data_IF_020203123423
#
_entry.id   IF_020203123423
#
_cell.length_a   1.000
_cell.length_b   1.000
_cell.length_c   1.000
_cell.angle_alpha   90.00
_cell.angle_beta   90.00
_cell.angle_gamma   90.00
#
_symmetry.space_group_name_H-M   'P 1'
#
loop_
_entity.id
_entity.type
_entity.pdbx_description
1 polymer ?
#
# COMPACT_ATOMS: atom_id res chain seq x y z
N UNK A 1 16.85 -8.15 -0.57
CA UNK A 1 16.11 -7.28 -0.86
C UNK A 1 14.76 -7.70 -1.00
N UNK A 2 14.86 -9.17 -1.34
CA UNK A 2 13.49 -10.20 -1.70
C UNK A 2 13.00 -10.44 -0.11
N UNK A 3 14.24 -10.96 0.63
CA UNK A 3 13.81 -11.56 1.80
C UNK A 3 12.78 -10.18 2.61
N UNK A 4 13.01 -9.04 2.47
CA UNK A 4 12.34 -8.04 3.08
C UNK A 4 10.99 -7.98 2.41
N UNK A 5 11.21 -7.68 0.83
CA UNK A 5 9.51 -8.19 0.59
C UNK A 5 8.42 -9.11 0.76
N UNK A 6 9.20 -10.20 0.81
CA UNK A 6 8.37 -11.57 1.29
C UNK A 6 8.06 -11.56 2.88
N UNK A 7 8.69 -10.85 3.64
CA UNK A 7 8.40 -10.70 4.83
C UNK A 7 7.20 -9.15 5.19
N UNK A 8 7.47 -8.02 4.20
CA UNK A 8 6.49 -7.29 4.19
C UNK A 8 4.66 -8.35 3.31
N UNK A 9 5.19 -8.92 2.61
CA UNK A 9 3.73 -9.51 2.38
C UNK A 9 3.23 -10.43 3.69
N UNK A 10 4.17 -11.03 4.39
CA UNK A 10 3.59 -11.68 5.34
C UNK A 10 3.35 -10.91 5.87
N UNK A 11 3.87 -9.88 6.33
CA UNK A 11 3.47 -8.91 7.64
C UNK A 11 1.58 -8.24 7.55
N UNK A 12 1.97 -8.05 6.26
CA UNK A 12 0.24 -7.22 5.45
C UNK A 12 -0.45 -8.49 5.16
N UNK A 13 -0.19 -9.90 5.14
CA UNK A 13 -0.75 -10.67 5.01
C UNK A 13 -1.76 -10.63 3.32
N UNK A 14 -0.68 -10.24 2.45
CA UNK A 14 -1.21 -10.09 0.94
C UNK A 14 -0.94 -11.47 0.36
N UNK A 15 -2.40 -11.30 -0.21
CA UNK A 15 -2.78 -12.64 -1.45
C UNK A 15 -1.97 -12.91 -2.48
N UNK A 16 -1.00 -13.97 -2.12
CA UNK A 16 -0.38 -14.50 -3.18
C UNK A 16 1.08 -14.63 -3.19
N UNK A 17 1.78 -14.90 -4.31
CA UNK A 17 3.25 -15.59 -4.54
C UNK A 17 4.15 -14.44 -4.44
N UNK A 18 5.11 -13.81 -3.88
CA UNK A 18 5.91 -12.70 -4.12
C UNK A 18 6.67 -13.21 -5.51
N UNK A 19 7.01 -12.90 -6.38
CA UNK A 19 7.69 -12.85 -7.64
C UNK A 19 8.58 -12.24 -8.01
N UNK A 20 8.70 -10.64 -7.12
CA UNK A 20 9.93 -9.37 -7.54
C UNK A 20 9.00 -8.15 -7.16
N UNK A 21 10.10 -7.50 -7.43
CA UNK A 21 10.18 -6.10 -6.83
C UNK A 21 10.56 -5.23 -8.06
N UNK A 22 10.30 -3.91 -8.56
CA UNK A 22 10.63 -2.89 -9.13
C UNK A 22 11.01 -1.37 -7.89
N UNK A 23 11.85 -0.62 -8.36
CA UNK A 23 11.81 0.55 -7.24
C UNK A 23 11.56 1.58 -8.30
N UNK A 24 11.02 2.61 -8.04
CA UNK A 24 10.39 4.30 -8.21
C UNK A 24 11.03 5.11 -7.67
N UNK A 25 11.97 5.48 -8.63
CA UNK A 25 13.00 6.22 -8.37
C UNK A 25 12.63 7.72 -8.66
N UNK A 26 11.55 8.00 -8.84
CA UNK A 26 10.94 9.97 -9.38
C UNK A 26 9.86 10.05 -8.36
N UNK A 27 10.10 9.50 -7.50
CA UNK A 27 10.32 9.87 -5.43
C UNK A 27 11.38 10.90 -5.10
N UNK A 28 10.74 12.12 -4.91
CA UNK A 28 11.90 12.90 -4.37
C UNK A 28 11.93 12.59 -2.54
N UNK A 29 11.32 12.20 -1.86
CA UNK A 29 10.84 12.21 -0.77
C UNK A 29 10.75 10.52 0.00
N UNK A 30 10.16 9.84 0.00
CA UNK A 30 10.07 8.37 0.18
C UNK A 30 10.50 7.48 -0.63
N UNK A 31 11.14 6.09 -0.24
CA UNK A 31 11.61 5.28 -1.06
C UNK A 31 10.74 4.24 -1.45
N UNK A 32 9.92 4.21 -2.74
CA UNK A 32 8.66 3.87 -3.27
C UNK A 32 9.40 2.69 -4.32
N UNK A 33 8.22 1.41 -3.86
CA UNK A 33 8.61 -0.37 -4.57
C UNK A 33 7.28 -0.45 -5.05
N UNK A 34 7.23 -0.78 -6.41
CA UNK A 34 6.15 -1.63 -6.37
C UNK A 34 6.56 -3.07 -6.54
N UNK A 35 5.91 -4.19 -5.68
CA UNK A 35 6.28 -5.82 -5.97
C UNK A 35 4.80 -6.10 -6.35
N UNK A 36 5.44 -7.45 -7.10
CA UNK A 36 4.50 -8.17 -7.49
C UNK A 36 4.54 -9.71 -7.13
N UNK A 37 3.01 -9.86 -6.95
CA UNK A 37 2.18 -11.21 -6.31
C UNK A 37 1.58 -11.75 -7.29
N UNK A 38 1.85 -13.47 -7.92
CA UNK A 38 0.98 -14.26 -8.19
C UNK A 38 -0.04 -14.54 -7.79
N UNK A 39 -1.34 -14.63 -8.17
CA UNK A 39 -2.24 -15.65 -7.28
C UNK A 39 -2.60 -16.51 -7.64
N UNK A 40 -2.79 -17.83 -7.41
CA UNK A 40 -3.30 -19.19 -7.58
C UNK A 40 -3.96 -19.02 -8.47
N UNK A 41 -4.78 -18.87 -9.40
CA UNK A 41 -5.90 -18.31 -10.31
C UNK A 41 -4.23 -17.85 -11.17
N UNK A 42 -3.30 -17.84 -11.02
CA UNK A 42 -2.33 -17.24 -12.30
C UNK A 42 -2.38 -15.59 -12.17
N UNK A 43 -3.50 -15.03 -11.60
CA UNK A 43 -2.67 -13.52 -12.10
C UNK A 43 -2.40 -12.62 -11.41
N UNK A 44 -1.73 -11.53 -12.18
CA UNK A 44 -0.41 -11.15 -11.07
C UNK A 44 -1.70 -9.94 -10.34
N UNK A 45 -0.86 -9.43 -9.04
CA UNK A 45 -1.70 -8.95 -8.30
C UNK A 45 0.14 -7.80 -7.97
N UNK A 46 -0.21 -6.37 -8.09
CA UNK A 46 1.09 -5.40 -7.70
C UNK A 46 0.52 -4.44 -6.52
N UNK A 47 1.66 -4.31 -5.70
CA UNK A 47 1.14 -3.43 -4.37
C UNK A 47 2.43 -2.33 -4.31
N UNK A 48 1.91 -1.20 -4.04
CA UNK A 48 2.79 -0.28 -3.46
C UNK A 48 3.23 -0.31 -2.16
N UNK A 49 4.46 -0.34 -2.47
CA UNK A 49 5.58 -0.14 -1.03
C UNK A 49 6.25 1.25 -0.72
N UNK A 50 5.75 1.58 0.28
CA UNK A 50 6.56 3.24 0.92
C UNK A 50 7.55 3.15 1.91
N UNK A 51 8.75 3.42 2.31
CA UNK A 51 9.28 3.94 3.38
C UNK A 51 9.26 4.70 3.34
N UNK A 52 8.69 5.38 4.55
CA UNK A 52 8.25 6.72 4.76
C UNK A 52 9.55 7.68 5.22
N UNK A 53 9.88 8.75 4.91
CA UNK A 53 11.24 9.24 5.09
C UNK A 53 11.17 9.90 6.39
N UNK A 54 11.66 9.01 7.49
CA UNK A 54 11.53 10.07 8.74
C UNK A 54 12.35 11.24 9.67
N UNK A 55 13.54 11.58 8.09
CA UNK A 55 14.00 12.58 8.16
C UNK A 55 13.45 13.89 8.11
N UNK A 56 12.43 13.85 7.09
CA UNK A 56 11.63 14.66 5.80
C UNK A 56 10.83 15.03 7.49
N UNK A 57 9.56 13.83 7.71
CA UNK A 57 8.75 13.67 8.70
C UNK A 57 9.07 13.28 9.73
N UNK A 58 9.00 13.89 10.83
CA UNK A 58 9.59 13.32 12.11
C UNK A 58 8.49 12.90 12.55
N UNK A 59 7.57 12.40 12.65
CA UNK A 59 6.24 12.10 13.42
C UNK A 59 5.54 11.13 11.93
N UNK A 60 5.96 9.89 11.42
CA UNK A 60 5.73 9.31 10.47
C UNK A 60 4.29 9.06 10.69
N UNK A 61 4.42 8.64 11.76
CA UNK A 61 2.49 7.68 12.66
C UNK A 61 1.49 8.74 12.20
N UNK A 62 1.70 10.13 12.12
CA UNK A 62 0.77 10.72 12.18
C UNK A 62 0.82 11.39 10.58
N UNK A 63 1.68 10.98 9.81
CA UNK A 63 1.31 11.06 8.50
C UNK A 63 0.60 10.03 8.11
N UNK A 64 0.96 8.62 8.41
CA UNK A 64 -0.72 7.33 8.15
C UNK A 64 -1.27 7.85 8.94
N UNK A 65 -1.85 8.07 9.82
CA UNK A 65 -2.79 8.32 10.53
C UNK A 65 -3.82 9.22 9.62
N UNK A 66 -2.93 10.42 8.89
CA UNK A 66 -3.74 11.79 8.59
C UNK A 66 -4.27 10.54 6.82
N UNK A 67 -3.18 10.29 6.40
CA UNK A 67 -3.82 9.54 4.96
C UNK A 67 -4.63 8.64 5.11
N UNK A 68 -4.73 7.95 6.53
CA UNK A 68 -5.92 6.98 6.57
C UNK A 68 -7.10 7.67 6.90
N UNK A 69 -7.52 8.36 7.36
CA UNK A 69 -8.29 9.82 7.76
C UNK A 69 -8.98 10.18 6.45
N UNK A 70 -8.41 10.69 5.48
CA UNK A 70 -8.70 11.67 4.68
C UNK A 70 -9.18 10.41 3.51
N UNK A 71 -8.55 9.06 3.46
CA UNK A 71 -8.60 7.87 2.38
C UNK A 71 -10.32 7.40 2.83
N UNK A 72 -10.32 7.26 4.55
CA UNK A 72 -11.66 7.00 5.05
C UNK A 72 -12.97 7.70 4.47
N UNK A 73 -12.62 9.34 4.86
CA UNK A 73 -13.42 9.63 4.60
C UNK A 73 -14.02 9.83 3.04
N UNK A 74 -13.12 9.94 2.01
CA UNK A 74 -13.52 10.11 0.43
C UNK A 74 -13.98 8.72 0.13
N UNK A 75 -13.75 7.40 0.86
CA UNK A 75 -14.26 5.97 0.81
C UNK A 75 -15.40 6.33 1.07
N UNK A 76 -16.19 7.03 2.06
CA UNK A 76 -17.39 6.57 3.09
C UNK A 76 -18.40 7.78 2.03
N UNK A 77 -17.58 8.88 1.25
CA UNK A 77 -18.31 9.22 0.68
C UNK A 77 -18.84 8.90 -0.56
N UNK A 78 -17.64 8.06 -1.23
CA UNK A 78 -17.82 7.46 -2.44
C UNK A 78 -19.08 6.25 -2.59
N UNK A 79 -18.87 5.54 -1.32
CA UNK A 79 -20.24 4.55 -0.80
C UNK A 79 -21.53 5.33 -1.19
N UNK A 80 -21.38 6.72 -0.36
CA UNK A 80 -22.85 7.00 0.05
C UNK A 80 -23.50 7.71 -1.40
N UNK A 81 -22.74 8.10 -2.12
CA UNK A 81 -22.88 8.11 -3.84
C UNK A 81 -23.23 7.09 -4.69
N UNK A 82 -22.98 5.51 -3.85
CA UNK A 82 -23.18 4.15 -5.11
C UNK A 82 -21.98 4.66 -5.92
N UNK A 83 -21.34 5.16 -6.24
CA UNK A 83 -20.37 5.05 -7.29
C UNK A 83 -19.58 3.92 -7.34
N UNK A 84 -19.78 3.54 -8.58
CA UNK A 84 -19.16 2.13 -9.40
C UNK A 84 -17.47 1.73 -9.28
N UNK A 85 -17.28 3.14 -9.46
CA UNK A 85 -15.39 3.38 -9.42
C UNK A 85 -14.99 3.61 -8.21
N UNK A 86 -15.26 3.30 -6.86
CA UNK A 86 -14.84 3.51 -5.88
C UNK A 86 -13.51 2.87 -5.49
N UNK A 87 -13.38 1.82 -6.45
CA UNK A 87 -12.11 1.05 -5.53
C UNK A 87 -10.84 1.83 -6.90
N UNK A 88 -11.46 2.14 -7.45
CA UNK A 88 -10.19 3.09 -8.82
C UNK A 88 -9.82 4.43 -7.76
N UNK A 89 -10.85 4.98 -7.31
CA UNK A 89 -10.31 6.25 -7.10
C UNK A 89 -10.13 6.62 -5.52
N UNK A 90 -9.96 5.92 -4.56
CA UNK A 90 -9.28 5.98 -3.30
C UNK A 90 -8.52 4.82 -3.04
N UNK A 91 -6.97 5.78 -2.45
CA UNK A 91 -6.22 4.74 -2.33
C UNK A 91 -6.49 3.70 -0.96
N UNK A 92 -6.23 2.66 -1.24
CA UNK A 92 -6.17 1.25 -0.18
C UNK A 92 -4.70 0.81 0.99
N UNK A 93 -5.40 1.41 1.99
CA UNK A 93 -4.33 1.22 2.94
C UNK A 93 -4.11 -0.59 3.40
N UNK A 94 -3.40 -1.07 3.48
CA UNK A 94 -3.34 -2.34 4.10
C UNK A 94 -2.38 -2.28 5.85
N UNK A 95 -3.07 -2.98 6.55
CA UNK A 95 -2.80 -3.00 7.72
C UNK A 95 -1.79 -4.32 8.09
N UNK A 96 -0.95 -4.08 8.82
CA UNK A 96 -0.31 -5.18 9.88
C UNK A 96 -1.03 -6.37 10.11
N UNK A 97 -0.58 -7.98 10.36
CA UNK A 97 -1.62 -8.63 11.19
C UNK A 97 -1.63 -8.19 12.25
N UNK A 98 -0.73 -7.27 13.39
CA UNK A 98 -0.64 -7.52 14.79
C UNK A 98 -1.23 -6.31 14.74
N UNK A 99 -1.83 -4.87 13.89
CA UNK A 99 -2.61 -4.16 14.51
C UNK A 99 -2.36 -2.76 14.42
#
# INVERSE_FOLDING_TARGET
MDSLFRKICEEFALKGEYVGYEIIKSGNINDTYVIDLKKEDGSEKQYIVQRVNTRVFKNPDQIVRNAELVTSHIMRKLKEQRDPELKRKVVHIYRTVRG
#
